data_IF_690791690616
#
_entry.id   IF_690791690616
#
_cell.length_a   1.000
_cell.length_b   1.000
_cell.length_c   1.000
_cell.angle_alpha   90.00
_cell.angle_beta   90.00
_cell.angle_gamma   90.00
#
_symmetry.space_group_name_H-M   'P 1'
#
loop_
_entity.id
_entity.type
_entity.pdbx_description
1 polymer ?
#
# COMPACT_ATOMS: atom_id res chain seq x y z
N UNK A 1 26.13 -28.11 -71.93
CA UNK A 1 25.13 -27.45 -71.95
C UNK A 1 25.07 -27.33 -70.09
N UNK A 2 24.61 -26.08 -69.32
CA UNK A 2 25.32 -25.29 -68.16
C UNK A 2 24.27 -26.12 -66.73
N UNK A 3 24.48 -26.42 -66.32
CA UNK A 3 24.00 -26.67 -64.95
C UNK A 3 25.67 -26.31 -63.74
N UNK A 4 24.74 -25.15 -62.91
CA UNK A 4 25.79 -25.08 -61.89
C UNK A 4 25.95 -25.14 -60.69
N UNK A 5 27.02 -25.49 -59.85
CA UNK A 5 27.22 -25.30 -58.07
C UNK A 5 26.07 -26.04 -57.35
N UNK A 6 26.92 -26.47 -55.99
CA UNK A 6 26.29 -26.50 -54.80
C UNK A 6 26.99 -26.71 -53.60
N UNK A 7 28.03 -26.61 -52.91
CA UNK A 7 28.96 -26.43 -52.49
C UNK A 7 28.21 -26.43 -50.73
N UNK A 8 28.03 -28.03 -50.22
CA UNK A 8 27.31 -27.98 -48.70
C UNK A 8 27.83 -27.37 -47.40
N UNK A 9 27.18 -26.30 -47.35
CA UNK A 9 27.44 -25.78 -45.84
C UNK A 9 26.69 -26.05 -44.87
N UNK A 10 27.67 -26.80 -43.56
CA UNK A 10 26.75 -27.25 -43.15
C UNK A 10 26.66 -26.05 -41.86
N UNK A 11 25.66 -25.66 -41.46
CA UNK A 11 25.36 -24.71 -40.21
C UNK A 11 24.89 -25.02 -39.22
N UNK A 12 25.54 -25.18 -38.20
CA UNK A 12 25.64 -25.86 -36.89
C UNK A 12 24.72 -24.72 -35.70
N UNK A 13 23.31 -24.45 -35.93
CA UNK A 13 22.13 -24.00 -35.37
C UNK A 13 22.61 -24.18 -33.79
N UNK A 14 23.23 -23.16 -33.24
CA UNK A 14 23.23 -23.59 -31.53
C UNK A 14 22.14 -22.17 -31.53
N UNK A 15 21.03 -23.23 -30.73
CA UNK A 15 20.04 -23.02 -30.23
C UNK A 15 20.41 -22.49 -28.91
N UNK A 16 20.66 -21.26 -28.25
CA UNK A 16 20.63 -20.47 -27.15
C UNK A 16 18.98 -20.18 -26.88
N UNK A 17 18.74 -21.09 -26.22
CA UNK A 17 17.47 -21.27 -25.52
C UNK A 17 17.98 -20.96 -24.52
N UNK A 18 18.07 -19.11 -24.16
CA UNK A 18 18.09 -18.05 -22.87
C UNK A 18 16.32 -18.46 -22.31
N UNK A 19 15.93 -19.57 -21.53
CA UNK A 19 15.17 -19.31 -20.49
C UNK A 19 15.25 -18.44 -19.73
N UNK A 20 14.65 -17.95 -20.19
CA UNK A 20 14.30 -16.70 -19.34
C UNK A 20 13.69 -17.28 -17.95
N UNK A 21 14.84 -16.64 -16.84
CA UNK A 21 14.49 -16.89 -15.51
C UNK A 21 13.46 -16.23 -15.01
N UNK A 22 11.97 -16.09 -15.19
CA UNK A 22 11.32 -15.79 -14.47
C UNK A 22 12.15 -15.01 -12.68
N UNK A 23 12.48 -13.69 -12.73
CA UNK A 23 12.56 -13.37 -11.13
C UNK A 23 11.90 -13.88 -10.26
N UNK A 24 12.47 -14.61 -8.91
CA UNK A 24 11.68 -14.75 -7.87
C UNK A 24 11.34 -13.54 -7.03
N UNK A 25 9.86 -14.01 -6.70
CA UNK A 25 9.48 -13.07 -6.06
C UNK A 25 9.78 -12.28 -4.72
N UNK A 26 10.47 -11.56 -4.38
CA UNK A 26 11.14 -10.86 -3.31
C UNK A 26 10.26 -10.06 -2.43
N UNK A 27 10.12 -10.74 -1.42
CA UNK A 27 9.49 -9.85 0.25
C UNK A 27 10.50 -8.64 -0.28
N UNK A 28 10.54 -7.68 0.39
CA UNK A 28 10.93 -6.62 0.60
C UNK A 28 10.69 -5.97 1.97
N UNK A 29 9.80 -5.84 2.44
CA UNK A 29 8.69 -5.85 3.77
C UNK A 29 8.04 -6.96 4.58
N UNK A 30 7.63 -7.03 5.56
CA UNK A 30 6.62 -7.62 6.27
C UNK A 30 6.63 -7.00 7.66
N UNK A 31 5.61 -6.31 8.04
CA UNK A 31 5.63 -5.83 9.14
C UNK A 31 4.14 -5.81 9.95
N UNK A 32 3.93 -5.63 11.13
CA UNK A 32 3.13 -6.29 11.93
C UNK A 32 2.75 -4.68 12.81
N UNK A 33 1.26 -4.76 13.07
CA UNK A 33 0.80 -3.67 13.85
C UNK A 33 0.17 -3.84 14.92
N UNK A 34 -0.32 -3.21 15.62
CA UNK A 34 -1.67 -2.88 16.87
C UNK A 34 -2.36 -1.81 16.49
N UNK A 35 -3.22 -1.87 16.93
CA UNK A 35 -4.21 -0.29 16.73
C UNK A 35 -4.88 -0.37 18.29
N UNK A 36 -4.28 0.56 19.26
CA UNK A 36 -5.36 1.28 19.91
C UNK A 36 -6.46 2.39 20.10
N UNK A 37 -7.49 2.75 21.08
CA UNK A 37 -8.26 3.79 21.57
C UNK A 37 -7.84 4.27 22.25
N UNK A 38 -7.86 5.67 22.45
CA UNK A 38 -7.17 6.09 23.88
C UNK A 38 -5.94 5.48 24.22
N UNK A 39 -5.53 5.24 23.54
CA UNK A 39 -3.76 4.50 24.03
C UNK A 39 -4.05 3.29 25.37
N UNK A 40 -5.34 2.76 25.27
CA UNK A 40 -5.14 1.81 26.03
C UNK A 40 -6.19 0.54 25.93
N UNK A 41 -7.24 0.96 24.06
CA UNK A 41 -8.48 0.04 24.15
C UNK A 41 -7.40 -0.67 22.91
N UNK A 42 -7.35 -2.06 23.68
CA UNK A 42 -7.29 -2.72 22.04
C UNK A 42 -8.52 -2.35 20.84
N UNK A 43 -8.20 -1.77 19.60
CA UNK A 43 -9.15 -2.13 18.78
C UNK A 43 -8.77 -3.25 17.14
N UNK A 44 -7.31 -2.98 17.13
CA UNK A 44 -7.30 -4.21 16.03
C UNK A 44 -5.81 -4.55 15.66
N UNK A 45 -5.69 -4.98 14.82
CA UNK A 45 -3.99 -5.16 14.34
C UNK A 45 -4.00 -5.43 12.83
N UNK A 46 -2.82 -5.40 12.26
CA UNK A 46 -2.73 -5.57 10.82
C UNK A 46 -1.39 -5.77 10.57
N UNK A 47 -1.25 -6.55 9.13
CA UNK A 47 -0.12 -6.83 8.64
C UNK A 47 0.18 -6.08 7.56
N UNK A 48 1.00 -5.85 7.17
CA UNK A 48 1.95 -4.79 5.94
C UNK A 48 2.45 -5.70 5.09
N UNK A 49 2.78 -6.25 3.63
CA UNK A 49 3.81 -6.82 3.44
C UNK A 49 3.76 -6.20 2.03
N UNK A 50 4.88 -5.81 1.55
CA UNK A 50 5.89 -5.15 0.15
C UNK A 50 6.53 -6.25 -0.36
N UNK A 51 6.23 -6.28 -1.55
CA UNK A 51 7.05 -7.44 -2.35
C UNK A 51 7.02 -6.99 -3.96
N UNK A 52 8.35 -7.12 -4.51
CA UNK A 52 8.80 -7.29 -5.66
C UNK A 52 8.30 -8.33 -6.29
N UNK A 53 7.56 -8.10 -7.59
CA UNK A 53 6.79 -9.24 -8.50
C UNK A 53 7.47 -8.76 -9.79
N UNK A 54 7.73 -9.38 -10.04
CA UNK A 54 8.24 -8.63 -12.03
C UNK A 54 8.22 -7.39 -12.33
N UNK A 55 9.42 -6.65 -11.46
CA UNK A 55 9.99 -5.43 -11.25
C UNK A 55 8.46 -4.38 -10.95
N UNK A 56 7.32 -5.19 -10.39
CA UNK A 56 6.68 -4.32 -9.68
C UNK A 56 6.36 -4.40 -8.49
N UNK A 57 6.19 -3.10 -7.93
CA UNK A 57 5.87 -3.79 -6.25
C UNK A 57 4.08 -3.71 -5.99
N UNK A 58 4.56 -4.60 -5.10
CA UNK A 58 3.03 -5.46 -4.57
C UNK A 58 3.03 -5.08 -3.28
N UNK A 59 1.86 -4.37 -3.12
CA UNK A 59 1.85 -4.14 -1.74
C UNK A 59 0.49 -4.89 -0.88
N UNK A 60 0.13 -5.53 0.25
CA UNK A 60 -0.96 -5.78 1.07
C UNK A 60 -1.08 -5.64 2.08
N UNK A 61 -1.78 -5.52 2.89
CA UNK A 61 -2.25 -5.13 3.71
C UNK A 61 -3.62 -5.95 4.42
N UNK A 62 -3.93 -6.75 5.47
CA UNK A 62 -4.90 -7.21 6.13
C UNK A 62 -4.63 -6.58 7.78
N UNK A 63 -6.35 -5.99 8.18
CA UNK A 63 -6.40 -5.23 9.21
C UNK A 63 -7.42 -6.43 9.70
N UNK A 64 -7.57 -6.87 11.54
CA UNK A 64 -8.87 -7.37 12.15
C UNK A 64 -8.83 -6.58 12.89
N UNK A 65 -9.85 -6.40 12.86
CA UNK A 65 -10.81 -5.24 14.19
C UNK A 65 -11.81 -5.40 14.72
N UNK A 66 -12.08 -4.89 15.82
CA UNK A 66 -13.27 -5.02 16.44
C UNK A 66 -14.32 -4.11 16.73
N UNK A 67 -15.51 -3.73 15.45
CA UNK A 67 -16.40 -2.93 15.95
C UNK A 67 -17.96 -3.68 16.41
N UNK A 68 -18.72 -2.66 17.14
CA UNK A 68 -20.10 -3.04 17.50
C UNK A 68 -20.11 -4.59 18.40
N UNK A 69 -18.71 -4.99 18.72
CA UNK A 69 -18.62 -7.01 19.04
C UNK A 69 -18.32 -7.94 18.16
N UNK A 70 -17.93 -7.26 16.71
CA UNK A 70 -17.68 -8.19 16.01
C UNK A 70 -16.07 -8.15 15.25
N UNK A 71 -15.24 -8.83 15.07
CA UNK A 71 -14.17 -9.26 14.59
C UNK A 71 -14.45 -8.76 12.66
N UNK A 72 -14.09 -7.97 12.61
CA UNK A 72 -14.19 -7.62 11.42
C UNK A 72 -12.61 -7.75 10.52
N UNK A 73 -12.62 -8.01 9.49
CA UNK A 73 -11.83 -8.21 8.56
C UNK A 73 -11.76 -7.79 6.90
N UNK A 74 -10.60 -6.79 6.70
CA UNK A 74 -10.39 -6.42 5.92
C UNK A 74 -8.50 -6.40 5.26
N UNK A 75 -8.96 -6.43 3.98
CA UNK A 75 -7.40 -6.86 2.81
C UNK A 75 -7.63 -6.06 1.82
N UNK A 76 -6.80 -5.80 1.87
CA UNK A 76 -5.97 -4.84 0.39
C UNK A 76 -4.76 -5.67 -0.26
N UNK A 77 -4.77 -5.87 -1.54
CA UNK A 77 -3.33 -5.92 -2.35
C UNK A 77 -3.64 -4.79 -3.54
N UNK A 78 -2.67 -4.26 -3.40
CA UNK A 78 -2.37 -3.18 -4.64
C UNK A 78 -1.16 -3.07 -5.59
N UNK A 79 -0.93 -3.05 -6.93
CA UNK A 79 -0.18 -2.78 -7.82
C UNK A 79 0.35 -1.38 -7.89
N UNK A 80 1.73 -1.09 -8.03
CA UNK A 80 2.39 0.05 -8.81
C UNK A 80 3.71 -0.51 -9.27
N UNK A 81 4.10 0.63 -10.41
CA UNK A 81 5.58 0.64 -11.10
C UNK A 81 6.27 1.24 -9.70
N UNK A 82 7.82 -0.03 -9.60
CA UNK A 82 8.70 0.54 -8.66
C UNK A 82 9.66 2.21 -9.23
N UNK A 83 8.65 2.99 -9.24
CA UNK A 83 8.91 4.52 -9.52
C UNK A 83 8.75 5.39 -8.46
N UNK A 84 9.03 6.80 -8.91
CA UNK A 84 8.97 7.55 -7.47
C UNK A 84 7.74 7.99 -7.36
N UNK A 85 7.02 7.99 -8.73
CA UNK A 85 5.37 8.48 -8.57
C UNK A 85 4.70 7.50 -8.34
N UNK A 86 5.31 5.86 -7.99
CA UNK A 86 4.39 5.07 -7.63
C UNK A 86 3.18 4.70 -8.55
N UNK A 87 3.41 4.52 -10.07
CA UNK A 87 2.17 4.72 -10.93
C UNK A 87 1.31 3.54 -10.95
N UNK A 88 0.12 3.84 -10.50
CA UNK A 88 -1.12 2.71 -9.86
C UNK A 88 -1.10 1.79 -11.53
N UNK A 89 -1.71 0.45 -11.32
CA UNK A 89 -1.67 -0.24 -11.92
C UNK A 89 -3.35 -1.15 -11.72
N UNK A 90 -3.17 -1.78 -10.50
CA UNK A 90 -4.26 -2.20 -10.04
C UNK A 90 -4.42 -2.55 -8.40
N UNK A 91 -5.35 -2.60 -7.70
CA UNK A 91 -6.20 -3.14 -6.40
C UNK A 91 -7.06 -3.92 -6.59
N UNK A 92 -7.62 -4.60 -5.67
CA UNK A 92 -7.99 -5.92 -4.57
C UNK A 92 -8.45 -5.32 -3.41
N UNK A 93 -9.39 -4.87 -2.81
CA UNK A 93 -9.95 -4.70 -1.36
C UNK A 93 -11.43 -5.65 -1.30
N UNK A 94 -10.94 -6.57 -0.69
CA UNK A 94 -12.21 -7.35 -0.02
C UNK A 94 -12.32 -6.66 1.72
N UNK A 95 -13.61 -6.89 2.00
CA UNK A 95 -13.99 -6.17 3.83
C UNK A 95 -15.20 -7.20 3.87
N UNK A 96 -14.93 -7.32 5.10
CA UNK A 96 -16.44 -8.43 5.85
C UNK A 96 -16.67 -7.58 7.10
N UNK A 97 -18.12 -6.83 7.00
CA UNK A 97 -18.48 -6.28 7.92
C UNK A 97 -19.94 -6.93 8.31
N UNK A 98 -19.50 -7.35 9.26
CA UNK A 98 -20.94 -8.82 9.84
C UNK A 98 -21.32 -9.87 9.30
N UNK A 99 -22.21 -9.68 8.36
CA UNK A 99 -22.61 -10.53 7.73
C UNK A 99 -22.58 -9.99 5.70
N UNK A 100 -21.85 -8.62 5.87
CA UNK A 100 -21.68 -8.21 4.35
C UNK A 100 -20.57 -8.06 3.93
N UNK A 101 -20.37 -8.39 2.64
CA UNK A 101 -18.87 -8.44 2.21
C UNK A 101 -19.03 -7.31 1.04
N UNK A 102 -17.77 -6.85 1.12
CA UNK A 102 -17.58 -5.69 0.11
C UNK A 102 -16.07 -6.37 -0.72
N UNK A 103 -16.68 -6.15 -1.98
CA UNK A 103 -15.48 -6.55 -3.14
C UNK A 103 -15.10 -5.58 -3.61
N UNK A 104 -13.99 -4.81 -4.15
CA UNK A 104 -13.39 -3.74 -4.87
C UNK A 104 -12.52 -4.09 -5.58
N UNK A 105 -12.47 -4.04 -7.49
CA UNK A 105 -11.11 -4.47 -8.20
C UNK A 105 -11.17 -2.97 -8.66
N UNK A 106 -9.99 -2.28 -8.63
CA UNK A 106 -9.55 -1.43 -9.58
C UNK A 106 -8.60 -1.20 -10.43
N UNK A 107 -8.75 -1.36 -11.52
CA UNK A 107 -7.80 -1.31 -12.60
C UNK A 107 -7.23 0.34 -13.61
N UNK A 108 -6.20 0.41 -13.29
CA UNK A 108 -5.73 1.68 -13.88
C UNK A 108 -4.99 1.12 -15.64
N UNK A 109 -6.01 1.82 -16.46
CA UNK A 109 -5.98 1.22 -18.41
C UNK A 109 -4.80 2.65 -18.39
N UNK A 110 -4.22 2.39 -19.40
CA UNK A 110 -3.60 3.75 -20.35
C UNK A 110 -2.69 4.77 -19.18
N UNK A 111 -2.61 4.33 -18.23
CA UNK A 111 -1.85 4.88 -17.13
C UNK A 111 -2.22 6.24 -16.51
N UNK A 112 -3.69 6.53 -16.62
CA UNK A 112 -4.46 7.49 -16.29
C UNK A 112 -6.00 6.86 -16.30
N UNK A 113 -6.43 5.93 -16.77
CA UNK A 113 -8.00 5.65 -16.38
C UNK A 113 -8.15 4.57 -15.43
N UNK A 114 -8.60 4.97 -13.92
CA UNK A 114 -9.44 4.12 -13.30
C UNK A 114 -10.72 3.61 -13.71
N UNK A 115 -10.62 2.41 -13.63
CA UNK A 115 -11.94 1.67 -13.75
C UNK A 115 -12.36 0.83 -12.65
N UNK A 116 -13.21 0.87 -11.98
CA UNK A 116 -13.67 0.29 -10.68
C UNK A 116 -14.82 -0.46 -10.70
N UNK A 117 -14.77 -1.81 -10.71
CA UNK A 117 -16.16 -2.75 -9.98
C UNK A 117 -16.13 -2.82 -8.66
N UNK A 118 -17.28 -2.92 -8.20
CA UNK A 118 -17.75 -3.24 -6.82
C UNK A 118 -18.97 -3.93 -6.28
N UNK A 119 -18.43 -5.22 -5.59
CA UNK A 119 -19.75 -5.56 -5.26
C UNK A 119 -19.71 -5.42 -4.01
N UNK A 120 -21.46 -5.75 -3.18
CA UNK A 120 -21.66 -5.21 -2.12
C UNK A 120 -22.64 -6.64 -1.47
N UNK A 121 -22.02 -7.35 -0.82
CA UNK A 121 -23.04 -9.23 -0.94
C UNK A 121 -23.45 -9.52 -1.88
N UNK A 122 -24.68 -9.70 -2.74
CA UNK A 122 -24.74 -10.40 -4.00
C UNK A 122 -25.28 -8.91 -4.85
N UNK A 123 -24.92 -7.90 -4.52
CA UNK A 123 -25.38 -6.85 -5.37
C UNK A 123 -24.02 -5.93 -6.08
N UNK A 124 -24.06 -6.02 -7.81
CA UNK A 124 -23.18 -5.22 -8.07
C UNK A 124 -23.79 -3.99 -8.83
N UNK A 125 -22.60 -3.09 -8.08
CA UNK A 125 -22.64 -2.01 -8.71
C UNK A 125 -22.18 -1.23 -9.66
N UNK A 126 -23.07 0.09 -10.40
CA UNK A 126 -22.14 0.54 -11.35
C UNK A 126 -20.78 0.43 -11.85
N UNK A 127 -20.20 0.35 -12.51
CA UNK A 127 -18.71 0.79 -12.39
C UNK A 127 -18.26 2.21 -12.85
N UNK A 128 -17.38 2.50 -11.81
CA UNK A 128 -17.12 3.76 -11.80
C UNK A 128 -15.62 4.30 -12.48
N UNK A 129 -16.00 4.66 -13.32
CA UNK A 129 -14.83 5.55 -13.69
C UNK A 129 -14.19 6.49 -14.15
N UNK A 130 -12.64 6.76 -13.80
CA UNK A 130 -11.91 8.12 -12.95
C UNK A 130 -11.10 8.56 -13.80
N UNK A 131 -10.67 9.25 -13.89
CA UNK A 131 -9.38 10.06 -14.68
C UNK A 131 -8.39 10.46 -13.90
N UNK A 132 -7.13 9.79 -13.48
CA UNK A 132 -6.35 9.91 -12.25
C UNK A 132 -5.33 11.02 -12.31
N UNK A 133 -5.25 12.10 -11.55
CA UNK A 133 -4.16 13.20 -11.76
C UNK A 133 -2.85 12.65 -12.06
N UNK A 134 -2.12 13.53 -12.19
CA UNK A 134 -0.71 13.07 -12.84
C UNK A 134 0.45 12.48 -12.14
N UNK A 135 0.06 12.27 -11.02
CA UNK A 135 1.00 12.14 -9.78
C UNK A 135 0.26 10.94 -8.47
N UNK A 136 -0.84 10.71 -8.75
CA UNK A 136 -2.00 10.10 -7.87
C UNK A 136 -1.12 9.08 -7.99
N UNK A 137 -1.49 8.17 -6.54
CA UNK A 137 -0.83 6.80 -6.59
C UNK A 137 -2.05 6.24 -5.53
N UNK A 138 -2.49 4.80 -5.14
CA UNK A 138 -3.33 4.33 -4.38
C UNK A 138 -2.54 4.41 -2.70
N UNK A 139 -3.44 4.72 -2.01
CA UNK A 139 -3.45 5.26 -0.83
C UNK A 139 -2.79 4.33 0.09
N UNK A 140 -2.93 2.97 -0.54
CA UNK A 140 -1.82 1.87 0.14
C UNK A 140 -0.82 1.90 0.17
N UNK A 141 0.23 2.62 -1.06
CA UNK A 141 1.47 3.28 -1.25
C UNK A 141 1.68 3.79 -0.31
N UNK A 142 1.38 4.73 0.19
CA UNK A 142 1.88 5.88 1.41
C UNK A 142 3.09 5.72 2.43
N UNK A 143 3.24 4.82 2.79
CA UNK A 143 4.45 4.09 3.39
C UNK A 143 5.30 4.14 2.54
N UNK A 144 5.46 3.58 1.13
CA UNK A 144 6.38 3.96 0.42
C UNK A 144 6.45 4.94 -0.60
N UNK A 145 5.29 5.70 -0.55
CA UNK A 145 6.17 6.99 -1.07
C UNK A 145 6.72 8.14 -0.33
N UNK A 146 6.41 8.06 1.57
CA UNK A 146 7.27 8.45 2.12
C UNK A 146 8.35 7.64 2.11
N UNK A 147 8.90 6.59 1.88
CA UNK A 147 10.08 6.36 2.33
C UNK A 147 11.21 6.51 1.06
N UNK A 148 10.91 6.98 -0.57
CA UNK A 148 11.46 7.77 -1.94
C UNK A 148 11.47 8.77 -1.47
N UNK A 149 10.37 10.00 -0.67
CA UNK A 149 10.32 11.16 -0.38
C UNK A 149 11.54 11.14 0.93
N UNK A 150 11.89 10.78 1.59
CA UNK A 150 12.22 10.99 3.11
C UNK A 150 13.44 11.87 2.75
N UNK A 151 14.40 11.61 2.12
CA UNK A 151 15.93 12.50 2.05
C UNK A 151 15.42 13.76 1.28
N UNK A 152 13.95 14.13 0.92
CA UNK A 152 13.73 15.43 0.49
C UNK A 152 12.84 16.03 1.39
N UNK A 153 12.79 15.44 2.29
CA UNK A 153 12.05 16.10 3.64
C UNK A 153 13.13 16.91 4.33
N UNK A 154 13.04 18.12 4.21
CA UNK A 154 13.76 19.00 5.27
C UNK A 154 13.50 20.05 5.77
N UNK A 155 13.58 20.24 6.90
CA UNK A 155 13.21 21.44 8.38
C UNK A 155 12.19 22.43 7.22
N UNK A 156 11.22 22.84 7.72
CA UNK A 156 10.38 24.13 6.70
C UNK A 156 9.80 23.77 5.50
N UNK A 157 10.04 22.42 5.05
CA UNK A 157 9.40 22.22 3.85
C UNK A 157 8.16 20.89 3.90
N UNK A 158 7.25 21.51 3.28
CA UNK A 158 6.54 20.32 3.26
C UNK A 158 6.12 19.72 1.67
N UNK A 159 5.73 18.35 1.83
CA UNK A 159 5.68 17.65 0.44
C UNK A 159 4.41 17.27 0.28
N UNK A 160 3.28 18.01 -0.75
CA UNK A 160 1.77 17.23 -1.15
C UNK A 160 1.50 16.27 -1.54
N UNK A 161 1.42 15.54 -1.68
CA UNK A 161 0.82 14.36 -2.19
C UNK A 161 -0.76 14.26 -2.64
N UNK A 162 -0.84 13.75 -3.79
CA UNK A 162 -2.51 12.92 -4.15
C UNK A 162 -2.52 11.37 -3.94
N UNK A 163 -3.48 10.97 -3.25
CA UNK A 163 -4.04 9.40 -3.29
C UNK A 163 -5.51 9.38 -4.44
N UNK A 164 -5.41 8.20 -4.28
CA UNK A 164 -7.05 7.37 -4.55
C UNK A 164 -7.32 6.33 -3.66
N UNK A 165 -8.08 6.44 -2.52
CA UNK A 165 -8.68 5.84 -1.64
C UNK A 165 -9.41 4.67 -2.53
N UNK A 166 -8.82 3.48 -1.96
CA UNK A 166 -9.23 2.40 -2.91
C UNK A 166 -10.75 1.48 -2.15
N UNK A 167 -10.46 2.04 -0.58
CA UNK A 167 -11.66 1.84 -0.36
C UNK A 167 -12.96 2.69 -0.35
N UNK A 168 -13.02 4.41 -1.35
CA UNK A 168 -13.84 5.44 -1.61
C UNK A 168 -14.82 4.76 -2.22
N UNK A 169 -15.57 3.71 -2.14
CA UNK A 169 -17.10 3.81 -3.42
C UNK A 169 -17.77 4.66 -2.85
N UNK A 170 -17.70 5.09 -2.04
CA UNK A 170 -19.54 6.11 -1.50
C UNK A 170 -18.55 7.13 -1.89
N UNK A 171 -17.49 7.54 -2.17
CA UNK A 171 -17.08 8.79 -2.80
C UNK A 171 -16.83 8.57 -4.23
N UNK A 172 -16.86 7.27 -4.76
CA UNK A 172 -16.76 7.47 -6.34
C UNK A 172 -15.31 7.35 -6.52
N UNK A 173 -14.45 6.85 -5.75
CA UNK A 173 -13.00 6.61 -5.74
C UNK A 173 -12.33 8.40 -6.17
N UNK A 174 -12.92 9.54 -5.61
CA UNK A 174 -12.31 10.47 -5.81
C UNK A 174 -10.83 10.71 -5.31
N UNK A 175 -10.21 11.58 -6.08
CA UNK A 175 -8.95 11.84 -5.39
C UNK A 175 -8.56 12.16 -3.97
N UNK A 176 -7.37 11.82 -3.48
CA UNK A 176 -7.71 12.78 -1.97
C UNK A 176 -6.03 13.91 -2.01
N UNK A 177 -6.22 14.92 -1.51
CA UNK A 177 -5.06 15.74 -1.53
C UNK A 177 -4.27 15.55 0.05
N UNK A 178 -3.33 15.34 0.33
CA UNK A 178 -2.41 15.17 1.63
C UNK A 178 -1.30 16.09 1.68
N UNK A 179 -0.45 16.08 2.84
CA UNK A 179 0.60 16.74 3.31
C UNK A 179 1.56 16.21 4.21
N UNK A 180 2.89 16.03 3.63
CA UNK A 180 3.62 15.61 5.17
C UNK A 180 4.80 16.71 5.05
N UNK A 181 4.96 16.72 6.18
CA UNK A 181 5.99 17.82 6.84
C UNK A 181 7.20 17.23 7.83
N UNK A 182 8.37 17.58 8.21
CA UNK A 182 8.98 16.99 9.05
C UNK A 182 8.69 18.36 10.34
N UNK A 183 8.48 17.35 11.53
CA UNK A 183 8.41 18.09 12.53
C UNK A 183 9.36 18.14 13.90
N UNK A 184 9.46 19.22 14.73
CA UNK A 184 11.09 18.48 15.50
C UNK A 184 10.89 17.25 17.05
N UNK A 185 11.46 16.66 16.51
CA UNK A 185 12.47 15.58 17.22
C UNK A 185 11.71 15.67 18.63
N UNK A 186 10.38 14.83 19.09
CA UNK A 186 10.20 14.89 20.70
C UNK A 186 11.16 13.40 21.10
N UNK A 187 10.60 13.01 22.89
CA UNK A 187 11.19 12.18 23.63
C UNK A 187 11.22 11.13 23.00
N UNK A 188 10.15 10.69 22.43
CA UNK A 188 9.74 8.42 21.62
C UNK A 188 10.28 9.28 20.18
N UNK A 189 10.62 9.62 19.24
CA UNK A 189 11.45 10.04 18.45
C UNK A 189 13.19 9.77 18.17
N UNK A 190 13.70 10.58 19.46
CA UNK A 190 15.65 10.62 19.66
C UNK A 190 14.95 9.16 20.54
N UNK A 191 14.58 8.48 21.90
CA UNK A 191 14.47 7.25 21.83
C UNK A 191 14.09 5.96 20.58
N UNK A 192 13.62 6.35 19.83
CA UNK A 192 13.44 5.22 18.73
C UNK A 192 14.52 5.72 17.33
N UNK A 193 14.97 6.59 17.66
CA UNK A 193 15.56 6.95 16.22
C UNK A 193 15.26 7.26 14.97
N UNK A 194 13.71 7.92 15.11
CA UNK A 194 13.10 8.01 14.33
C UNK A 194 12.99 9.73 14.03
N UNK A 195 12.60 9.55 12.51
CA UNK A 195 12.14 10.88 12.07
C UNK A 195 10.79 11.13 12.44
N UNK A 196 10.25 12.33 13.31
CA UNK A 196 8.45 12.53 13.84
C UNK A 196 8.08 13.78 12.07
N UNK A 197 7.21 13.13 11.27
CA UNK A 197 6.24 13.36 10.29
C UNK A 197 5.10 13.97 10.82
N UNK A 198 4.60 15.36 10.36
CA UNK A 198 3.34 15.46 10.75
C UNK A 198 2.51 15.40 9.24
N UNK A 199 1.46 14.80 9.56
CA UNK A 199 0.45 14.35 8.16
C UNK A 199 -0.89 14.56 8.04
N UNK A 200 -1.33 15.54 6.88
CA UNK A 200 -2.40 16.23 6.59
C UNK A 200 -3.28 15.18 5.59
N UNK A 201 -4.20 14.78 5.71
CA UNK A 201 -4.84 13.87 4.78
C UNK A 201 -6.29 13.39 5.10
N UNK A 202 -7.55 14.13 4.36
CA UNK A 202 -8.63 14.32 3.99
C UNK A 202 -9.31 14.89 5.25
N UNK A 203 -8.70 16.43 6.11
CA UNK A 203 -8.72 16.69 7.27
C UNK A 203 -8.14 16.04 8.19
N UNK A 204 -8.21 14.94 8.30
CA UNK A 204 -7.62 14.22 9.42
C UNK A 204 -5.99 14.88 9.46
N UNK A 205 -5.35 15.42 10.95
CA UNK A 205 -4.24 15.30 11.08
C UNK A 205 -3.58 13.90 12.13
N UNK A 206 -2.52 13.37 11.85
CA UNK A 206 -1.69 12.32 12.25
C UNK A 206 -0.01 12.52 11.98
N UNK A 207 0.36 12.08 13.21
CA UNK A 207 1.40 12.39 13.49
C UNK A 207 2.39 10.61 13.38
N UNK A 208 3.15 10.54 12.34
CA UNK A 208 4.22 9.35 12.15
C UNK A 208 5.57 9.51 12.28
N UNK A 209 5.95 8.29 13.10
CA UNK A 209 7.50 8.08 13.65
C UNK A 209 8.08 6.74 12.49
N UNK A 210 8.88 7.47 11.72
CA UNK A 210 9.31 6.29 10.53
C UNK A 210 10.96 6.57 10.88
N UNK A 211 11.12 5.07 10.52
CA UNK A 211 12.26 5.02 10.00
C UNK A 211 13.62 5.56 8.91
N UNK A 212 14.67 5.29 8.50
CA UNK A 212 15.05 5.46 7.32
C UNK A 212 14.42 4.82 5.71
N UNK A 213 14.20 3.87 6.26
CA UNK A 213 13.29 2.97 5.18
C UNK A 213 12.10 3.36 5.01
N UNK A 214 11.53 4.56 5.59
CA UNK A 214 10.36 4.94 5.27
C UNK A 214 9.16 4.16 6.08
N UNK A 215 9.66 3.09 6.99
CA UNK A 215 8.37 1.70 7.80
C UNK A 215 8.10 3.06 8.34
N UNK A 216 6.72 2.79 9.51
CA UNK A 216 6.10 3.74 10.82
C UNK A 216 6.90 2.56 11.82
N UNK A 217 7.49 3.66 12.64
CA UNK A 217 7.01 2.73 13.99
C UNK A 217 6.14 2.76 15.17
N UNK A 218 5.43 3.89 14.89
CA UNK A 218 4.38 4.52 15.47
C UNK A 218 3.76 5.91 14.74
N UNK A 219 1.92 5.46 14.64
CA UNK A 219 1.28 6.62 14.48
C UNK A 219 0.32 7.16 15.16
N UNK A 220 -0.24 8.16 15.43
CA UNK A 220 -0.80 8.85 16.47
C UNK A 220 -1.60 9.75 15.56
N UNK A 221 -2.78 9.45 15.38
CA UNK A 221 -3.90 9.97 15.50
C UNK A 221 -5.05 10.78 16.22
N UNK A 222 -4.62 12.04 16.84
CA UNK A 222 -5.04 12.81 17.94
C UNK A 222 -6.61 13.29 17.94
N UNK A 223 -7.10 13.73 16.71
CA UNK A 223 -8.45 13.73 17.14
C UNK A 223 -8.94 12.45 16.93
N UNK A 224 -8.89 11.18 16.94
CA UNK A 224 -9.56 9.92 16.64
C UNK A 224 -9.21 9.14 17.71
N UNK A 225 -8.12 9.81 18.61
CA UNK A 225 -7.44 8.93 19.94
C UNK A 225 -6.98 7.48 19.59
N UNK A 226 -6.50 7.95 18.18
CA UNK A 226 -5.53 5.94 17.85
C UNK A 226 -4.44 6.69 17.85
N UNK A 227 -3.96 5.22 18.18
CA UNK A 227 -2.42 4.79 18.16
C UNK A 227 -2.46 3.88 17.59
N UNK A 228 -1.20 3.74 16.28
CA UNK A 228 -0.96 2.11 15.83
C UNK A 228 0.76 1.98 16.51
N UNK A 229 0.81 1.30 16.57
CA UNK A 229 2.64 0.65 16.62
C UNK A 229 2.60 -0.39 16.11
N UNK A 230 4.23 -0.69 15.63
CA UNK A 230 4.66 -1.37 14.90
C UNK A 230 5.17 -2.56 15.81
N UNK A 231 4.73 -3.86 16.24
CA UNK A 231 5.05 -4.87 16.77
C UNK A 231 5.29 -6.36 16.22
N UNK A 232 6.00 -7.48 16.77
CA UNK A 232 6.24 -8.60 16.74
C UNK A 232 4.97 -9.30 16.21
N UNK A 233 5.31 -9.92 15.07
CA UNK A 233 3.92 -10.89 14.90
C UNK A 233 3.21 -11.81 15.77
N UNK A 234 4.07 -12.32 16.56
CA UNK A 234 3.35 -13.05 17.93
C UNK A 234 2.67 -12.09 18.83
N UNK A 235 2.96 -10.87 18.98
CA UNK A 235 2.23 -9.71 19.99
C UNK A 235 1.05 -9.75 19.16
N UNK A 236 1.27 -9.27 17.74
CA UNK A 236 0.03 -8.68 17.09
C UNK A 236 -1.03 -9.84 16.67
N UNK A 237 -1.06 -11.25 16.97
CA UNK A 237 -2.04 -12.18 16.99
C UNK A 237 -2.56 -12.55 17.89
N UNK A 238 -1.77 -12.11 19.01
CA UNK A 238 -2.66 -12.17 20.34
C UNK A 238 -3.34 -11.25 20.97
N UNK A 239 -3.36 -9.73 20.53
CA UNK A 239 -3.50 -8.71 20.89
C UNK A 239 -5.14 -8.54 21.08
N UNK A 240 -5.73 -9.34 20.09
CA UNK A 240 -7.43 -9.03 20.47
C UNK A 240 -7.97 -10.40 21.51
N UNK A 241 -7.13 -11.07 21.65
CA UNK A 241 -7.20 -12.88 22.76
C UNK A 241 -7.50 -11.76 24.00
N UNK A 242 -6.15 -11.03 24.82
CA UNK A 242 -6.35 -10.30 25.99
C UNK A 242 -7.22 -9.72 26.35
N UNK A 243 -8.24 -9.70 26.00
CA UNK A 243 -9.48 -8.31 26.02
C UNK A 243 -10.77 -9.38 26.70
N UNK A 244 -10.77 -10.55 26.11
CA UNK A 244 -12.21 -11.50 26.77
C UNK A 244 -11.40 -11.70 28.06
#
# INVERSE_FOLDING_TARGET
>A
MRYKKALLFLLVISLFTSSLAFGADKTLRDTWYTITIGGKIPYGYYNEKLELKKDRLFLQSHVWKTEEDFLNEEQIGAFAEDTLDLKPLFFNFHATYRSTEIAIDGTVKNGNVLSVRTKKGSEQLPIAKRNLPKAAFFSQFFPVWISKHLPELKNGKSLAFTTIPEDGFENGFSPALGRVKPEKPDAFAKESKTQKLGVTYRDVQSFWWVEDSGEAVRIEMPAMRTVVERVQKSVALQFLKTSE
#
